data_IF_451368033984
#
_entry.id   IF_451368033984
#
_cell.length_a   1.000
_cell.length_b   1.000
_cell.length_c   1.000
_cell.angle_alpha   90.00
_cell.angle_beta   90.00
_cell.angle_gamma   90.00
#
_symmetry.space_group_name_H-M   'P 1'
#
loop_
_entity.id
_entity.type
_entity.pdbx_description
1 polymer ?
#
# COMPACT_ATOMS: atom_id res chain seq x y z
N UNK A 1 8.18 17.26 10.50
CA UNK A 1 7.90 16.90 11.91
C UNK A 1 7.47 15.62 12.73
N UNK A 2 6.19 15.97 12.30
CA UNK A 2 5.60 15.01 12.66
C UNK A 2 5.51 13.28 12.70
N UNK A 3 6.20 13.05 11.96
CA UNK A 3 6.78 11.18 11.81
C UNK A 3 7.92 11.17 12.77
N UNK A 4 8.77 12.69 12.68
CA UNK A 4 10.10 12.72 13.86
C UNK A 4 9.63 12.10 15.13
N UNK A 5 8.24 12.33 15.57
CA UNK A 5 7.94 12.22 17.11
C UNK A 5 8.23 10.84 17.47
N UNK A 6 8.55 10.89 18.94
CA UNK A 6 8.44 10.09 19.39
C UNK A 6 7.79 8.88 19.54
N UNK A 7 6.06 9.60 19.56
CA UNK A 7 5.17 9.08 19.83
C UNK A 7 4.78 8.02 18.36
N UNK A 8 4.84 8.91 17.08
CA UNK A 8 5.29 8.56 15.79
C UNK A 8 5.89 7.21 15.63
N UNK A 9 7.07 6.92 16.08
CA UNK A 9 8.00 6.39 16.25
C UNK A 9 7.54 4.81 16.89
N UNK A 10 7.17 5.23 18.02
CA UNK A 10 6.72 4.24 19.02
C UNK A 10 5.40 3.41 18.89
N UNK A 11 5.05 3.96 17.33
CA UNK A 11 3.72 3.21 17.21
C UNK A 11 4.28 2.77 15.66
N UNK A 12 5.50 3.16 14.98
CA UNK A 12 5.16 2.46 14.02
C UNK A 12 4.61 3.51 12.73
N UNK A 13 4.34 4.31 12.82
CA UNK A 13 3.49 5.64 11.95
C UNK A 13 4.30 5.71 10.66
N UNK A 14 5.37 5.98 10.59
CA UNK A 14 5.89 5.75 9.00
C UNK A 14 5.93 4.57 8.73
N UNK A 15 5.40 4.34 7.22
CA UNK A 15 5.36 3.19 6.56
C UNK A 15 6.53 3.49 5.30
N UNK A 16 6.92 2.28 5.12
CA UNK A 16 7.53 2.37 3.34
C UNK A 16 7.10 1.67 2.24
N UNK A 17 7.14 1.82 1.11
CA UNK A 17 5.97 0.73 0.37
C UNK A 17 6.97 0.58 -0.95
N UNK A 18 7.98 -0.30 -1.45
CA UNK A 18 8.92 -0.54 -2.57
C UNK A 18 7.51 -0.30 -3.97
N UNK A 19 7.65 0.53 -4.55
CA UNK A 19 6.69 0.73 -5.87
C UNK A 19 7.95 1.12 -7.31
N UNK A 20 7.63 0.49 -8.39
CA UNK A 20 8.48 1.16 -9.35
C UNK A 20 7.48 2.41 -9.66
N UNK A 21 8.78 2.90 -10.55
CA UNK A 21 8.32 4.23 -11.55
C UNK A 21 8.15 5.54 -10.30
N UNK A 22 8.74 5.43 -9.22
CA UNK A 22 8.80 6.69 -8.05
C UNK A 22 10.80 6.47 -7.78
N UNK A 23 11.08 7.38 -8.14
CA UNK A 23 12.81 7.97 -8.49
C UNK A 23 13.58 7.66 -7.05
N UNK A 24 12.07 7.34 -5.78
CA UNK A 24 13.30 6.78 -4.40
C UNK A 24 13.26 5.43 -4.27
N UNK A 25 12.46 4.64 -5.19
CA UNK A 25 12.10 3.21 -4.95
C UNK A 25 11.10 2.48 -4.78
N UNK A 26 9.91 3.55 -3.95
CA UNK A 26 9.02 3.45 -3.11
C UNK A 26 8.29 4.76 -2.24
N UNK A 27 6.95 5.15 -1.94
CA UNK A 27 6.41 6.03 -1.36
C UNK A 27 6.63 5.93 0.36
N UNK A 28 6.33 6.92 0.55
CA UNK A 28 6.53 6.89 2.69
C UNK A 28 4.85 7.16 2.25
N UNK A 29 4.00 6.74 3.98
CA UNK A 29 2.99 6.52 3.86
C UNK A 29 2.99 6.71 5.66
N UNK A 30 1.44 7.08 6.00
CA UNK A 30 1.24 7.28 7.59
C UNK A 30 0.76 6.04 7.56
N UNK A 31 1.12 5.59 8.29
CA UNK A 31 0.29 4.17 9.12
C UNK A 31 -1.12 4.52 10.09
N UNK A 32 -1.32 3.31 10.32
CA UNK A 32 -2.73 3.19 11.08
C UNK A 32 -2.57 3.69 12.24
N UNK A 33 -3.39 4.31 13.17
CA UNK A 33 -2.97 4.65 14.42
C UNK A 33 -3.50 3.32 14.55
N UNK A 34 -4.63 2.98 14.51
CA UNK A 34 -5.33 1.60 15.22
C UNK A 34 -4.04 0.45 14.91
N UNK A 35 -4.15 -0.28 16.44
CA UNK A 35 -3.29 -1.20 16.37
C UNK A 35 -4.13 -2.35 17.06
N UNK A 36 -4.68 -3.34 16.02
CA UNK A 36 -5.51 -4.69 16.60
C UNK A 36 -4.74 -5.97 16.70
N UNK A 37 -5.34 -6.37 17.42
CA UNK A 37 -4.73 -7.72 18.55
C UNK A 37 -4.71 -9.10 17.37
N UNK A 38 -5.74 -9.44 17.11
CA UNK A 38 -6.80 -10.10 15.92
C UNK A 38 -6.45 -10.23 14.59
N UNK A 39 -6.67 -8.95 14.63
CA UNK A 39 -6.49 -9.18 12.87
C UNK A 39 -5.54 -7.59 12.46
N UNK A 40 -3.87 -8.14 12.70
CA UNK A 40 -3.36 -7.10 12.24
C UNK A 40 -3.31 -6.51 10.99
N UNK A 41 -3.03 -5.07 11.18
CA UNK A 41 -2.73 -3.89 9.75
C UNK A 41 -1.90 -4.67 8.63
N UNK A 42 -2.36 -4.81 7.67
CA UNK A 42 -1.12 -5.14 6.74
C UNK A 42 -1.21 -3.98 5.36
N UNK A 43 0.16 -3.62 5.03
CA UNK A 43 0.24 -3.19 3.91
C UNK A 43 1.00 -3.90 2.93
N UNK A 44 -0.38 -3.76 1.67
CA UNK A 44 0.17 -5.15 0.47
C UNK A 44 0.58 -4.39 -0.32
N UNK A 45 -0.16 -3.16 -1.10
CA UNK A 45 -0.18 -2.39 -2.16
C UNK A 45 0.34 -0.60 -1.89
N UNK A 46 1.39 -0.33 -2.66
CA UNK A 46 1.34 1.13 -2.79
C UNK A 46 0.71 2.06 -3.60
N UNK A 47 0.14 3.02 -2.99
CA UNK A 47 -0.72 3.84 -4.19
C UNK A 47 -1.01 3.59 -5.64
N UNK A 48 -1.60 3.02 -6.42
CA UNK A 48 -2.09 2.95 -7.67
C UNK A 48 -1.41 4.09 -8.46
N UNK A 49 -0.51 3.78 -9.57
CA UNK A 49 -1.11 5.31 -10.78
C UNK A 49 -2.09 5.10 -11.09
N UNK A 50 -2.45 6.46 -11.70
CA UNK A 50 -3.60 6.62 -12.48
C UNK A 50 -3.76 5.69 -13.52
N UNK A 51 -5.00 4.68 -13.82
CA UNK A 51 -5.48 3.67 -14.31
C UNK A 51 -4.37 2.35 -14.32
N UNK A 52 -3.88 2.51 -13.15
CA UNK A 52 -3.15 1.15 -13.16
C UNK A 52 -4.04 -0.51 -13.36
N UNK A 53 -4.98 0.01 -12.87
CA UNK A 53 -6.03 -1.50 -12.40
C UNK A 53 -7.24 -1.21 -13.46
N UNK A 54 -6.97 -0.22 -14.17
CA UNK A 54 -8.37 -0.14 -15.54
C UNK A 54 -8.69 -1.42 -16.10
N UNK A 55 -7.08 -2.29 -16.80
CA UNK A 55 -7.35 -3.24 -17.65
C UNK A 55 -7.90 -4.39 -16.66
N UNK A 56 -7.52 -4.43 -15.45
CA UNK A 56 -7.59 -5.96 -14.44
C UNK A 56 -9.11 -5.78 -13.81
N UNK A 57 -9.67 -4.61 -13.63
CA UNK A 57 -11.29 -4.39 -13.59
C UNK A 57 -11.99 -4.73 -14.76
N UNK A 58 -11.89 -4.33 -16.09
CA UNK A 58 -12.24 -4.25 -16.96
C UNK A 58 -12.47 -5.56 -17.25
N UNK A 59 -11.49 -6.85 -17.37
CA UNK A 59 -11.19 -8.14 -17.42
C UNK A 59 -11.96 -8.84 -16.73
N UNK A 60 -12.39 -8.46 -15.18
CA UNK A 60 -12.53 -9.17 -14.10
C UNK A 60 -14.52 -8.80 -14.45
N UNK A 61 -14.96 -7.68 -14.91
CA UNK A 61 -16.62 -7.19 -15.40
C UNK A 61 -16.81 -7.99 -16.53
N UNK A 62 -15.89 -8.29 -17.41
CA UNK A 62 -15.58 -9.25 -18.48
C UNK A 62 -16.07 -10.96 -18.35
N UNK A 63 -16.10 -11.00 -17.00
CA UNK A 63 -15.91 -12.70 -17.09
C UNK A 63 -14.19 -13.01 -16.73
N UNK A 64 -13.38 -12.52 -17.47
CA UNK A 64 -11.91 -12.87 -17.89
C UNK A 64 -11.34 -13.47 -16.56
N UNK A 65 -11.20 -14.40 -16.29
CA UNK A 65 -10.32 -14.93 -15.17
C UNK A 65 -9.12 -14.64 -15.17
N UNK A 66 -8.42 -13.55 -14.80
CA UNK A 66 -6.89 -13.53 -14.50
C UNK A 66 -6.22 -14.56 -14.11
N UNK A 67 -5.42 -14.91 -15.08
CA UNK A 67 -4.62 -15.90 -14.27
C UNK A 67 -3.40 -15.31 -12.83
N UNK A 68 -3.43 -15.88 -12.25
CA UNK A 68 -2.32 -15.31 -11.16
C UNK A 68 -1.34 -15.09 -11.72
N UNK A 69 -0.06 -13.90 -11.64
CA UNK A 69 1.15 -13.90 -11.57
C UNK A 69 2.09 -14.91 -11.17
N UNK A 70 2.60 -15.95 -11.48
CA UNK A 70 3.83 -16.76 -10.74
C UNK A 70 4.59 -16.28 -10.34
#
# INVERSE_FOLDING_TARGET
QAFASDQAQAREMRIDLPKAGINRGGVELIGNPLKFSATPVTYRHAPPHLGEDTQAVLNWLDGKTQTPDA
#
